data_IF_691414489212
#
_entry.id   IF_691414489212
#
_cell.length_a   1.000
_cell.length_b   1.000
_cell.length_c   1.000
_cell.angle_alpha   90.00
_cell.angle_beta   90.00
_cell.angle_gamma   90.00
#
_symmetry.space_group_name_H-M   'P 1'
#
loop_
_entity.id
_entity.type
_entity.pdbx_description
1 polymer ?
#
# COMPACT_ATOMS: atom_id res chain seq x y z
N UNK A 1 -5.69 19.98 -1.86
CA UNK A 1 -6.28 18.83 -2.22
C UNK A 1 -5.45 18.22 -3.25
N UNK A 2 -4.85 17.05 -3.51
CA UNK A 2 -4.45 16.57 -4.67
C UNK A 2 -5.58 15.75 -5.02
N UNK A 3 -5.99 15.63 -6.60
CA UNK A 3 -6.73 15.53 -7.57
C UNK A 3 -6.19 14.43 -8.19
N UNK A 4 -6.56 12.94 -7.77
CA UNK A 4 -6.90 11.64 -8.70
C UNK A 4 -7.36 10.87 -8.82
N UNK A 5 -7.95 10.85 -9.66
CA UNK A 5 -9.63 10.48 -9.91
C UNK A 5 -9.52 8.39 -9.41
N UNK A 6 -10.43 8.64 -8.80
CA UNK A 6 -10.10 6.97 -7.83
C UNK A 6 -9.34 6.89 -6.46
N UNK A 7 -8.72 7.93 -5.79
CA UNK A 7 -7.80 7.96 -4.94
C UNK A 7 -8.79 9.19 -3.98
N UNK A 8 -9.11 8.47 -2.74
CA UNK A 8 -9.36 9.37 -1.64
C UNK A 8 -8.19 9.01 -0.46
N UNK A 9 -8.73 10.10 0.54
CA UNK A 9 -7.24 10.20 1.69
C UNK A 9 -8.56 9.54 3.14
N UNK A 10 -8.04 8.69 4.08
CA UNK A 10 -8.20 8.27 5.06
C UNK A 10 -7.43 8.64 6.12
N UNK A 11 -7.87 9.14 7.29
CA UNK A 11 -7.19 9.02 8.29
C UNK A 11 -6.92 8.06 9.70
N UNK A 12 -5.92 7.16 9.30
CA UNK A 12 -5.73 5.86 10.24
C UNK A 12 -4.39 6.09 10.90
N UNK A 13 -4.46 5.28 12.10
CA UNK A 13 -3.65 5.44 13.28
C UNK A 13 -2.24 5.25 12.99
N UNK A 14 -1.71 5.21 11.83
CA UNK A 14 -0.06 5.31 11.18
C UNK A 14 0.05 6.78 11.06
N UNK A 15 -1.67 6.95 10.33
CA UNK A 15 -1.52 8.80 9.62
C UNK A 15 -2.42 8.77 8.62
N UNK A 16 -2.19 10.16 8.07
CA UNK A 16 -3.25 9.84 6.66
C UNK A 16 -2.76 9.39 5.22
N UNK A 17 -3.32 8.35 5.02
CA UNK A 17 -2.90 7.46 3.78
C UNK A 17 -4.09 7.99 2.79
N UNK A 18 -3.49 7.79 1.31
CA UNK A 18 -3.86 7.69 -0.20
C UNK A 18 -4.78 6.62 -0.19
N UNK A 19 -5.81 6.25 -0.84
CA UNK A 19 -6.38 4.89 -0.92
C UNK A 19 -7.51 4.53 -2.11
N UNK A 20 -7.51 4.18 -2.37
CA UNK A 20 -8.05 3.25 -3.70
C UNK A 20 -9.80 3.14 -3.51
N UNK A 21 -10.63 4.08 -4.39
CA UNK A 21 -12.09 4.07 -3.86
C UNK A 21 -12.64 2.48 -4.31
N UNK A 22 -13.31 1.80 -3.91
CA UNK A 22 -14.04 0.55 -3.39
C UNK A 22 -12.99 -0.12 -3.20
N UNK A 23 -11.58 -0.37 -3.17
CA UNK A 23 -10.92 -1.22 -2.48
C UNK A 23 -10.80 -1.83 -0.56
N UNK A 24 -10.75 -0.59 -0.02
CA UNK A 24 -10.62 0.03 0.66
C UNK A 24 -8.86 -0.15 1.23
N UNK A 25 -8.26 -0.51 0.46
CA UNK A 25 -6.36 -0.37 -0.16
C UNK A 25 -5.77 0.53 0.10
N UNK A 26 -5.26 0.75 0.48
CA UNK A 26 -4.11 1.88 0.59
C UNK A 26 -3.26 1.56 -1.10
N UNK A 27 -3.03 3.04 -1.51
CA UNK A 27 -1.96 3.19 -2.83
C UNK A 27 -0.69 2.48 -2.76
N UNK A 28 -0.18 2.41 -1.72
CA UNK A 28 0.94 1.51 -1.54
C UNK A 28 1.28 0.31 -1.29
N UNK A 29 -0.28 -0.40 -0.79
CA UNK A 29 -0.23 -1.78 -0.63
C UNK A 29 -0.72 -2.25 -2.25
N UNK A 30 -1.41 -1.77 -2.69
CA UNK A 30 -1.67 -2.01 -4.25
C UNK A 30 -0.22 -1.77 -5.50
N UNK A 31 0.23 -0.72 -5.05
CA UNK A 31 2.20 -0.83 -5.53
C UNK A 31 3.00 -1.79 -4.98
N UNK A 32 3.06 -2.22 -3.60
CA UNK A 32 3.95 -3.22 -3.03
C UNK A 32 3.68 -4.50 -3.76
N UNK A 33 2.18 -4.90 -4.16
CA UNK A 33 2.29 -6.01 -4.61
C UNK A 33 2.55 -6.31 -6.23
N UNK A 34 2.24 -4.73 -6.75
CA UNK A 34 2.12 -4.65 -8.27
C UNK A 34 3.88 -4.79 -8.84
N UNK A 35 4.47 -4.18 -7.87
CA UNK A 35 6.02 -4.74 -7.93
C UNK A 35 6.85 -5.92 -7.44
N UNK A 36 6.14 -6.93 -6.96
CA UNK A 36 6.43 -7.82 -6.13
C UNK A 36 6.38 -8.85 -7.14
N UNK A 37 5.41 -8.68 -7.85
CA UNK A 37 5.10 -9.40 -9.24
C UNK A 37 5.74 -9.11 -10.40
N UNK A 38 6.91 -8.06 -10.15
CA UNK A 38 7.09 -8.05 -11.36
C UNK A 38 6.37 -6.82 -12.43
N UNK A 39 5.60 -5.87 -12.23
CA UNK A 39 4.26 -5.07 -12.93
C UNK A 39 3.45 -6.26 -13.59
N UNK A 40 2.99 -7.33 -13.10
CA UNK A 40 2.01 -7.88 -13.81
C UNK A 40 0.17 -8.27 -13.31
N UNK A 41 -0.01 -7.16 -14.48
CA UNK A 41 -1.61 -6.84 -13.65
C UNK A 41 -2.40 -7.73 -13.33
N UNK A 42 -2.27 -9.06 -14.32
CA UNK A 42 -2.89 -9.98 -13.64
C UNK A 42 -2.67 -11.00 -12.55
N UNK A 43 -1.46 -10.73 -12.50
CA UNK A 43 -0.93 -11.79 -11.21
C UNK A 43 -1.65 -10.77 -9.20
N UNK A 44 -1.29 -8.81 -9.79
CA UNK A 44 -1.80 -8.49 -8.54
C UNK A 44 -3.55 -8.80 -8.95
N UNK A 45 -4.51 -9.08 -9.87
CA UNK A 45 -6.04 -9.23 -9.74
C UNK A 45 -5.89 -10.84 -9.28
N UNK A 46 -5.23 -11.68 -9.55
CA UNK A 46 -5.24 -13.28 -8.27
C UNK A 46 -4.75 -12.71 -6.94
N UNK A 47 -3.96 -12.09 -6.80
CA UNK A 47 -3.79 -12.03 -5.58
C UNK A 47 -4.02 -10.67 -4.62
N UNK A 48 -5.07 -10.13 -5.23
CA UNK A 48 -6.01 -9.01 -4.54
C UNK A 48 -7.48 -8.88 -5.67
N UNK A 49 -8.24 -10.04 -5.50
CA UNK A 49 -9.33 -9.98 -6.16
C UNK A 49 -10.57 -8.74 -5.94
N UNK A 50 -10.52 -7.90 -5.11
CA UNK A 50 -10.86 -6.90 -4.62
C UNK A 50 -10.73 -5.80 -5.81
N UNK A 51 -9.30 -5.64 -5.93
CA UNK A 51 -8.55 -5.07 -6.99
C UNK A 51 -8.87 -5.07 -8.77
N UNK A 52 -9.78 -4.15 -9.21
CA UNK A 52 -10.24 -4.03 -10.45
C UNK A 52 -9.22 -3.10 -11.06
N UNK A 53 -9.47 -3.25 -13.17
CA UNK A 53 -8.45 -2.78 -14.25
C UNK A 53 -8.68 -1.19 -13.52
N UNK A 54 -9.84 -0.15 -13.23
CA UNK A 54 -9.66 0.76 -12.85
C UNK A 54 -8.86 1.05 -12.02
N UNK A 55 -9.24 0.59 -10.69
CA UNK A 55 -8.55 0.46 -9.34
C UNK A 55 -6.86 0.14 -9.47
N UNK A 56 -6.65 -0.75 -10.30
CA UNK A 56 -4.94 -1.16 -10.47
C UNK A 56 -4.19 0.72 -11.34
N UNK A 57 -5.73 1.07 -12.53
CA UNK A 57 -5.20 1.93 -12.93
C UNK A 57 -4.73 3.45 -12.23
N UNK A 58 -5.42 3.68 -11.05
CA UNK A 58 -5.85 5.15 -10.38
C UNK A 58 -4.47 4.46 -9.76
N UNK A 59 -4.18 3.40 -9.08
CA UNK A 59 -3.02 3.52 -8.03
C UNK A 59 -1.67 3.52 -8.91
N UNK A 60 -1.64 3.13 -10.20
CA UNK A 60 -0.59 3.34 -10.87
C UNK A 60 -0.58 4.97 -11.20
N UNK A 61 -1.29 5.38 -11.75
CA UNK A 61 -1.35 6.98 -11.95
C UNK A 61 -1.16 8.00 -10.86
N UNK A 62 -1.63 7.51 -9.47
CA UNK A 62 -0.88 8.01 -8.22
C UNK A 62 0.21 7.59 -7.85
N UNK A 63 1.17 7.14 -8.42
CA UNK A 63 2.24 5.85 -8.07
C UNK A 63 3.16 7.05 -9.01
N UNK A 64 2.69 7.41 -10.02
CA UNK A 64 3.62 8.19 -11.11
C UNK A 64 3.85 9.29 -10.39
N UNK A 65 3.36 10.09 -9.91
CA UNK A 65 2.75 11.21 -9.77
C UNK A 65 3.33 11.26 -8.25
N UNK A 66 3.69 10.58 -7.50
CA UNK A 66 4.21 10.39 -5.73
C UNK A 66 4.79 9.49 -5.53
N UNK A 67 5.94 9.17 -6.53
CA UNK A 67 6.57 7.67 -6.32
C UNK A 67 7.37 7.72 -5.00
N UNK A 68 8.06 8.95 -4.44
CA UNK A 68 8.62 9.07 -3.32
C UNK A 68 7.70 8.79 -2.01
N UNK A 69 6.55 9.29 -1.87
CA UNK A 69 5.40 8.81 -0.82
C UNK A 69 5.35 7.31 -0.56
N UNK A 70 4.88 6.77 -1.77
CA UNK A 70 4.64 5.13 -1.83
C UNK A 70 5.62 4.95 -1.31
N UNK A 71 6.89 5.13 -2.16
CA UNK A 71 8.17 4.27 -1.98
C UNK A 71 8.63 4.52 -0.70
N UNK A 72 7.87 5.12 0.16
CA UNK A 72 8.69 5.48 1.62
C UNK A 72 7.24 4.57 2.48
N UNK A 73 5.96 4.56 2.03
CA UNK A 73 4.96 3.73 2.86
C UNK A 73 5.75 2.04 2.85
N UNK A 74 6.13 1.94 1.77
CA UNK A 74 6.25 0.67 1.44
C UNK A 74 7.80 0.28 2.36
N UNK A 75 8.75 1.36 1.97
CA UNK A 75 9.57 1.16 3.13
C UNK A 75 9.85 1.11 4.23
N UNK A 76 8.81 1.62 4.89
CA UNK A 76 8.38 1.88 6.20
C UNK A 76 7.54 0.68 6.50
N UNK A 77 7.21 0.33 5.73
CA UNK A 77 6.19 -0.70 6.16
C UNK A 77 7.05 -2.64 6.08
N UNK A 78 7.69 -2.76 5.14
CA UNK A 78 8.93 -3.34 4.76
C UNK A 78 10.43 -3.29 6.10
N UNK A 79 10.15 -2.51 6.71
CA UNK A 79 11.22 -2.08 7.84
C UNK A 79 10.79 -2.64 9.11
N UNK A 80 9.30 -3.10 9.31
CA UNK A 80 8.60 -3.90 10.36
C UNK A 80 8.68 -5.13 9.94
N UNK A 81 10.38 -5.68 10.48
CA UNK A 81 10.74 -6.82 10.84
C UNK A 81 10.15 -7.25 12.08
N UNK A 82 10.08 -8.53 12.74
CA UNK A 82 9.82 -8.76 14.12
C UNK A 82 10.96 -8.54 14.86
N UNK A 83 12.50 -8.64 14.85
CA UNK A 83 13.47 -7.76 15.15
C UNK A 83 13.04 -6.34 15.85
N UNK A 84 13.00 -5.68 14.65
CA UNK A 84 12.56 -4.38 14.89
C UNK A 84 11.27 -3.85 15.35
N UNK A 85 10.23 -4.70 15.63
CA UNK A 85 9.22 -4.72 15.96
C UNK A 85 9.23 -5.09 18.04
N UNK A 86 10.11 -6.18 18.13
CA UNK A 86 10.69 -6.57 19.25
C UNK A 86 11.18 -5.39 20.04
N UNK A 87 11.97 -5.13 19.65
CA UNK A 87 13.08 -4.12 19.71
C UNK A 87 12.28 -3.01 20.24
N UNK A 88 11.73 -2.16 19.33
CA UNK A 88 10.70 -1.11 19.65
C UNK A 88 9.59 -1.23 20.54
N UNK A 89 8.90 -1.84 20.47
CA UNK A 89 7.15 -2.24 21.38
C UNK A 89 7.76 -4.05 21.83
N UNK A 90 9.17 -4.06 23.07
CA UNK A 90 9.16 -5.27 23.66
C UNK A 90 7.71 -5.94 24.05
N UNK A 91 7.37 -7.14 23.95
CA UNK A 91 6.39 -8.25 24.45
C UNK A 91 4.91 -7.95 23.40
N UNK A 92 5.22 -7.38 22.41
CA UNK A 92 4.02 -7.31 21.48
C UNK A 92 3.89 -8.39 20.97
N UNK A 93 4.94 -9.20 20.08
CA UNK A 93 5.10 -10.37 19.59
C UNK A 93 4.80 -11.48 20.39
N UNK A 94 3.63 -12.42 20.90
CA UNK A 94 3.61 -13.12 20.85
C UNK A 94 4.47 -14.30 20.39
N UNK A 95 5.64 -15.01 20.92
CA UNK A 95 5.72 -16.19 20.52
C UNK A 95 4.96 -17.62 20.47
N UNK A 96 5.14 -17.99 19.47
CA UNK A 96 4.50 -19.04 18.49
C UNK A 96 5.26 -20.45 20.03
#
# INVERSE_FOLDING_TARGET
MRACPGIYFADEPAGRVAKVAGTGLGVWEIIRDYLAEGGDAEKVKEALPQVGEVELKAALLYYRKYPQEIDAEIGENAALTPEAIEAKYPGLLRKA
#
